data_IF_022311085936
#
_entry.id   IF_022311085936
#
_cell.length_a   1.000
_cell.length_b   1.000
_cell.length_c   1.000
_cell.angle_alpha   90.00
_cell.angle_beta   90.00
_cell.angle_gamma   90.00
#
_symmetry.space_group_name_H-M   'P 1'
#
loop_
_entity.id
_entity.type
_entity.pdbx_description
1 polymer ?
#
# COMPACT_ATOMS: atom_id res chain seq x y z
N UNK A 1 5.88 -28.95 1.23
CA UNK A 1 5.87 -27.21 0.78
C UNK A 1 6.22 -26.82 1.94
N UNK A 2 7.26 -25.79 2.37
CA UNK A 2 7.90 -24.97 3.06
C UNK A 2 7.00 -23.68 3.18
N UNK A 3 6.04 -23.62 4.27
CA UNK A 3 5.54 -22.54 4.49
C UNK A 3 6.25 -21.28 4.74
N UNK A 4 5.70 -20.05 4.65
CA UNK A 4 6.30 -19.22 4.45
C UNK A 4 5.84 -17.84 5.73
N UNK A 5 6.11 -17.20 6.91
CA UNK A 5 5.77 -16.56 7.69
C UNK A 5 6.11 -15.20 7.85
N UNK A 6 4.74 -14.19 7.91
CA UNK A 6 5.66 -12.63 8.65
C UNK A 6 5.65 -12.56 9.74
N UNK A 7 6.96 -12.18 10.23
CA UNK A 7 7.53 -12.04 11.87
C UNK A 7 7.91 -11.20 12.45
N UNK A 8 7.67 -10.06 11.28
CA UNK A 8 8.09 -9.06 12.01
C UNK A 8 7.83 -7.93 10.95
N UNK A 9 6.73 -6.55 11.59
CA UNK A 9 6.07 -5.73 10.50
C UNK A 9 6.80 -4.64 11.22
N UNK A 10 6.76 -3.27 9.90
CA UNK A 10 6.97 -1.94 11.02
C UNK A 10 6.84 -0.89 9.23
N UNK A 11 6.63 0.07 9.70
CA UNK A 11 6.32 1.26 8.99
C UNK A 11 6.85 2.77 9.43
N UNK A 12 6.94 4.02 8.43
CA UNK A 12 6.65 5.31 8.91
C UNK A 12 5.51 6.21 9.26
N UNK A 13 5.00 6.79 9.64
CA UNK A 13 4.06 7.27 9.56
C UNK A 13 3.72 7.44 8.11
N UNK A 14 2.66 7.61 7.63
CA UNK A 14 2.09 8.41 6.44
C UNK A 14 1.77 9.98 6.23
N UNK A 15 2.81 10.10 5.61
CA UNK A 15 2.87 11.94 5.32
C UNK A 15 2.45 12.12 4.26
N UNK A 16 1.16 13.63 4.49
CA UNK A 16 0.48 14.34 3.33
C UNK A 16 1.33 14.68 2.10
N UNK A 17 0.89 14.86 1.15
CA UNK A 17 1.95 15.72 -0.04
C UNK A 17 2.07 16.93 0.61
N UNK A 18 3.62 17.21 0.32
CA UNK A 18 4.26 18.29 0.15
C UNK A 18 4.02 18.75 2.20
N UNK A 19 3.77 17.67 2.79
CA UNK A 19 3.56 17.62 4.70
C UNK A 19 4.80 17.63 4.85
N UNK A 20 4.56 16.66 5.98
CA UNK A 20 6.06 16.30 7.25
C UNK A 20 6.84 15.67 6.69
N UNK A 21 6.52 14.50 5.85
CA UNK A 21 7.63 13.60 5.38
C UNK A 21 8.02 14.01 3.88
N UNK A 22 7.77 15.20 3.05
CA UNK A 22 8.34 15.85 1.85
C UNK A 22 9.46 16.29 1.82
N UNK A 23 10.31 16.15 2.94
CA UNK A 23 11.62 16.90 2.83
C UNK A 23 12.20 15.37 3.01
N UNK A 24 12.28 14.49 2.94
CA UNK A 24 12.65 12.59 3.29
C UNK A 24 13.01 12.38 2.02
N UNK A 25 13.70 12.02 1.36
CA UNK A 25 14.32 11.33 0.24
C UNK A 25 13.51 9.72 0.04
N UNK A 26 12.83 9.58 -0.75
CA UNK A 26 12.30 7.93 -1.13
C UNK A 26 13.08 7.12 -0.74
N UNK A 27 14.48 7.18 -0.95
CA UNK A 27 15.38 5.76 -0.44
C UNK A 27 15.48 6.03 0.71
N UNK A 28 15.77 7.15 1.58
CA UNK A 28 16.03 7.31 2.76
C UNK A 28 14.97 6.80 3.67
N UNK A 29 13.66 7.24 3.46
CA UNK A 29 12.42 6.68 4.22
C UNK A 29 12.44 5.18 4.18
N UNK A 30 12.52 4.75 3.20
CA UNK A 30 12.93 3.20 2.94
C UNK A 30 13.83 2.46 3.91
N UNK A 31 15.08 3.17 4.09
CA UNK A 31 16.23 2.89 4.89
C UNK A 31 15.48 3.03 6.55
N UNK A 32 15.05 4.26 6.30
CA UNK A 32 14.45 4.53 7.72
C UNK A 32 13.29 3.00 8.46
N UNK A 33 12.45 2.45 7.55
CA UNK A 33 11.49 1.61 8.03
C UNK A 33 12.68 0.05 7.85
N UNK A 34 13.80 -0.18 6.83
CA UNK A 34 14.71 -1.65 7.29
C UNK A 34 15.70 -1.05 8.40
N UNK A 35 16.38 0.25 8.65
CA UNK A 35 17.05 -0.17 9.64
C UNK A 35 16.13 -0.29 11.43
N UNK A 36 14.78 -0.16 11.61
CA UNK A 36 13.90 -0.10 12.30
C UNK A 36 13.68 -1.73 12.44
N UNK A 37 13.04 -2.37 11.18
CA UNK A 37 13.44 -4.00 11.38
C UNK A 37 14.58 -4.98 12.14
N UNK A 38 15.82 -4.45 11.40
CA UNK A 38 16.96 -4.70 12.10
C UNK A 38 17.30 -4.12 13.47
N UNK A 39 17.07 -2.77 13.94
CA UNK A 39 16.86 -2.88 15.62
C UNK A 39 16.28 -3.66 16.57
N UNK A 40 15.32 -3.64 15.65
CA UNK A 40 14.16 -4.88 16.68
C UNK A 40 14.54 -6.63 16.70
N UNK A 41 14.97 -7.05 15.95
CA UNK A 41 15.81 -8.22 15.54
C UNK A 41 17.35 -8.70 15.46
N UNK A 42 17.88 -8.23 16.93
CA UNK A 42 18.98 -8.67 17.34
C UNK A 42 19.46 -10.06 17.03
N UNK A 43 19.01 -10.89 16.67
CA UNK A 43 19.42 -12.13 17.28
C UNK A 43 19.66 -12.73 15.53
N UNK A 44 18.87 -12.13 14.50
CA UNK A 44 18.76 -11.74 13.33
C UNK A 44 20.60 -12.13 12.95
N UNK A 45 20.46 -12.89 12.05
CA UNK A 45 21.94 -13.00 11.15
C UNK A 45 21.91 -12.06 9.97
N UNK A 46 22.20 -11.17 9.64
CA UNK A 46 21.47 -10.19 8.48
C UNK A 46 22.65 -10.57 7.28
N UNK A 47 23.55 -11.48 6.98
CA UNK A 47 24.36 -11.72 6.00
C UNK A 47 23.63 -12.77 5.58
N UNK A 48 22.80 -13.43 6.50
CA UNK A 48 21.43 -14.91 5.63
C UNK A 48 20.69 -14.08 4.89
N UNK A 49 20.17 -12.84 5.29
CA UNK A 49 18.68 -12.31 4.63
C UNK A 49 19.33 -12.78 3.01
N UNK A 50 18.59 -13.97 2.29
CA UNK A 50 18.11 -13.68 0.65
C UNK A 50 18.34 -12.70 0.12
N UNK A 51 17.04 -11.84 0.08
CA UNK A 51 16.71 -10.94 -0.72
C UNK A 51 15.66 -10.10 -0.07
N UNK A 52 16.09 -8.52 -0.29
CA UNK A 52 15.30 -7.51 0.02
C UNK A 52 14.24 -6.98 -0.94
N UNK A 53 13.06 -6.96 -1.10
CA UNK A 53 11.91 -7.01 -2.16
C UNK A 53 11.42 -5.84 -1.24
N UNK A 54 11.42 -4.78 -2.26
CA UNK A 54 10.84 -3.53 -1.85
C UNK A 54 9.71 -3.46 -3.24
N UNK A 55 8.14 -2.98 -2.78
CA UNK A 55 7.37 -2.44 -4.06
C UNK A 55 8.02 -0.78 -4.32
N UNK A 56 7.95 -0.34 -5.52
CA UNK A 56 8.26 0.92 -5.78
C UNK A 56 7.31 1.49 -6.96
N UNK A 57 6.42 2.24 -7.13
CA UNK A 57 5.34 2.63 -8.28
C UNK A 57 6.26 3.71 -9.34
N UNK A 58 6.81 4.62 -8.64
CA UNK A 58 7.48 6.00 -9.85
C UNK A 58 8.61 5.47 -10.20
N UNK A 59 9.45 5.07 -9.86
CA UNK A 59 11.03 4.95 -10.03
C UNK A 59 11.82 5.74 -11.08
N UNK A 60 10.74 7.08 -10.95
CA UNK A 60 11.42 8.59 -11.98
C UNK A 60 12.50 9.14 -11.34
N UNK A 61 12.72 9.32 -10.02
CA UNK A 61 13.67 10.40 -8.89
C UNK A 61 14.73 9.43 -8.27
N UNK A 62 14.31 9.84 -6.82
CA UNK A 62 15.19 9.50 -6.21
C UNK A 62 15.24 7.91 -5.76
N UNK A 63 14.19 7.14 -6.25
CA UNK A 63 13.61 6.02 -5.95
C UNK A 63 13.99 5.38 -7.16
N UNK A 64 15.38 5.80 -8.44
CA UNK A 64 15.52 5.19 -9.16
C UNK A 64 16.49 3.88 -8.95
N UNK A 65 17.16 2.90 -9.62
CA UNK A 65 18.25 2.11 -9.55
C UNK A 65 18.39 1.67 -9.20
N UNK A 66 16.72 0.69 -8.41
CA UNK A 66 16.37 -0.14 -7.96
C UNK A 66 16.55 0.16 -5.61
N UNK A 67 15.86 0.87 -5.77
CA UNK A 67 15.89 1.35 -4.80
C UNK A 67 15.79 0.72 -3.00
N UNK A 68 15.01 -0.50 -3.58
CA UNK A 68 15.35 -1.70 -2.13
C UNK A 68 16.94 -1.99 -2.27
N UNK A 69 17.94 -2.28 -3.44
CA UNK A 69 19.38 -2.64 -2.85
C UNK A 69 19.50 -0.86 -2.48
N UNK A 70 19.64 0.17 -2.83
CA UNK A 70 20.13 1.59 -2.29
C UNK A 70 19.64 1.22 -0.84
N UNK A 71 18.21 1.54 -0.55
CA UNK A 71 17.57 1.44 1.08
C UNK A 71 18.47 0.60 2.08
N UNK A 72 18.35 -0.59 1.35
CA UNK A 72 19.00 -1.45 2.26
C UNK A 72 20.96 -1.25 2.53
N UNK A 73 21.57 -0.84 2.11
CA UNK A 73 22.62 -0.13 1.91
C UNK A 73 22.42 1.02 2.43
N UNK A 74 22.01 2.13 2.88
CA UNK A 74 21.52 2.99 3.52
C UNK A 74 21.12 2.52 4.73
N UNK A 75 21.06 1.35 4.81
CA UNK A 75 19.89 1.19 6.16
C UNK A 75 21.26 0.22 7.16
N UNK A 76 21.93 0.04 6.41
CA UNK A 76 23.75 -0.60 7.19
C UNK A 76 23.46 -2.44 7.06
N UNK A 77 22.57 -2.75 6.25
CA UNK A 77 22.48 -4.42 5.94
C UNK A 77 24.22 -4.39 5.17
N UNK A 78 24.38 -5.91 5.38
CA UNK A 78 25.83 -6.44 4.43
C UNK A 78 25.42 -6.21 2.94
N UNK A 79 26.58 -5.72 2.46
CA UNK A 79 26.67 -5.79 1.10
C UNK A 79 26.31 -6.71 0.22
N UNK A 80 26.40 -7.93 0.87
CA UNK A 80 26.12 -9.66 0.59
C UNK A 80 24.92 -9.44 0.17
N UNK A 81 23.73 -8.94 0.87
CA UNK A 81 22.59 -9.00 0.80
C UNK A 81 21.91 -8.25 -0.57
N UNK A 82 21.48 -8.95 -1.48
CA UNK A 82 20.92 -8.66 -2.97
C UNK A 82 19.76 -7.48 -2.45
N UNK A 83 19.16 -7.30 -3.39
CA UNK A 83 17.84 -6.01 -3.34
C UNK A 83 17.18 -5.86 -5.04
N UNK A 84 15.72 -6.31 -4.86
CA UNK A 84 15.00 -6.19 -5.76
C UNK A 84 14.03 -5.21 -5.92
N UNK A 85 13.46 -4.41 -6.69
CA UNK A 85 12.63 -3.57 -6.89
C UNK A 85 11.75 -3.79 -7.72
N UNK A 86 10.02 -4.09 -7.19
CA UNK A 86 9.37 -4.40 -7.92
C UNK A 86 7.94 -3.94 -8.19
N UNK A 87 6.89 -3.38 -9.00
CA UNK A 87 6.15 -2.92 -9.71
C UNK A 87 5.23 -3.00 -10.04
N UNK A 88 3.97 -3.10 -9.02
CA UNK A 88 2.26 -3.70 -9.70
C UNK A 88 1.84 -2.44 -9.11
N UNK A 89 2.41 -1.04 -9.46
CA UNK A 89 1.78 0.14 -9.38
C UNK A 89 1.49 0.13 -7.45
N UNK A 90 0.05 0.38 -7.27
CA UNK A 90 -0.21 0.40 -5.86
C UNK A 90 -0.44 -0.83 -5.09
N UNK A 91 -0.17 -1.79 -6.11
CA UNK A 91 0.07 -3.32 -4.78
C UNK A 91 1.43 -4.05 -5.22
N UNK A 92 1.92 -3.16 -5.45
CA UNK A 92 3.56 -3.18 -5.39
C UNK A 92 4.71 -3.91 -3.64
N UNK A 93 3.51 -3.50 -2.50
CA UNK A 93 4.44 -3.75 -1.73
C UNK A 93 3.60 -5.30 -1.58
N UNK A 94 2.15 -5.40 -1.62
CA UNK A 94 1.67 -6.79 -1.15
C UNK A 94 2.72 -7.73 -2.45
N UNK A 95 2.82 -7.26 -3.62
CA UNK A 95 3.50 -8.53 -4.09
C UNK A 95 4.86 -8.13 -3.79
N UNK A 96 5.16 -7.69 -3.17
CA UNK A 96 6.58 -8.17 -2.45
C UNK A 96 6.33 -9.14 -1.85
N UNK A 97 5.89 -8.94 -0.65
CA UNK A 97 5.40 -10.51 0.17
C UNK A 97 5.13 -11.48 -0.45
N UNK A 98 4.16 -11.10 -1.84
CA UNK A 98 3.59 -12.68 -2.45
C UNK A 98 4.92 -13.29 -2.82
N UNK A 99 5.97 -12.27 -3.39
CA UNK A 99 6.96 -12.88 -4.44
C UNK A 99 8.12 -13.62 -3.28
N UNK A 100 8.46 -12.95 -1.70
CA UNK A 100 9.06 -13.57 -1.09
C UNK A 100 8.52 -14.92 -0.43
N UNK A 101 6.93 -14.86 -0.43
CA UNK A 101 6.39 -16.26 0.08
C UNK A 101 6.68 -17.18 -1.06
N UNK A 102 6.56 -17.23 -2.00
CA UNK A 102 6.84 -17.98 -3.07
C UNK A 102 8.27 -18.35 -3.00
N UNK A 103 8.81 -17.93 -2.97
CA UNK A 103 10.57 -17.78 -3.25
C UNK A 103 10.60 -19.28 -2.27
N UNK A 104 10.42 -18.71 -0.84
CA UNK A 104 10.41 -19.48 0.28
C UNK A 104 9.57 -20.74 -0.17
N UNK A 105 8.31 -21.00 -0.46
CA UNK A 105 7.60 -22.10 -0.72
C UNK A 105 8.48 -23.01 -2.14
N UNK A 106 8.90 -22.10 -2.70
CA UNK A 106 9.89 -22.83 -3.94
C UNK A 106 11.42 -23.63 -3.29
N UNK A 107 11.29 -23.13 -2.20
CA UNK A 107 13.09 -23.81 -1.77
C UNK A 107 14.16 -22.91 -2.14
N UNK A 108 13.81 -21.33 -2.76
CA UNK A 108 15.01 -20.58 -3.30
C UNK A 108 15.68 -19.45 -2.28
N UNK A 109 14.83 -19.24 -1.24
CA UNK A 109 15.16 -18.38 -0.46
C UNK A 109 14.10 -19.08 1.28
N UNK A 110 14.93 -18.40 2.67
CA UNK A 110 14.50 -18.46 4.13
C UNK A 110 14.19 -17.56 4.47
N UNK A 111 14.76 -16.31 4.35
CA UNK A 111 14.71 -15.15 5.07
C UNK A 111 14.86 -14.09 3.84
N UNK A 112 13.64 -13.13 3.20
CA UNK A 112 13.21 -12.11 2.90
C UNK A 112 13.25 -10.88 3.78
N UNK A 113 13.12 -9.85 3.27
CA UNK A 113 12.73 -8.36 3.64
C UNK A 113 11.87 -8.12 2.67
N UNK A 114 10.72 -8.03 2.87
CA UNK A 114 9.49 -7.56 2.04
C UNK A 114 8.90 -6.25 2.36
N UNK A 115 8.87 -5.18 1.58
CA UNK A 115 8.26 -3.94 1.95
C UNK A 115 7.40 -3.13 0.83
N UNK A 116 7.41 -1.97 0.79
CA UNK A 116 7.50 -0.83 0.08
C UNK A 116 7.91 0.95 0.37
N UNK A 117 7.65 1.40 -0.42
CA UNK A 117 8.07 2.69 -0.42
C UNK A 117 7.53 3.65 -1.48
N UNK A 118 7.20 4.84 -1.44
CA UNK A 118 6.45 5.69 -2.05
C UNK A 118 6.72 6.93 -1.44
N UNK A 119 7.17 8.32 -2.26
CA UNK A 119 7.48 9.46 -1.94
C UNK A 119 7.14 9.98 -3.13
N UNK A 120 5.57 10.36 -2.82
CA UNK A 120 4.87 11.31 -3.80
C UNK A 120 5.23 12.54 -3.79
N UNK A 121 5.23 13.44 -2.60
CA UNK A 121 5.76 14.38 -2.73
C UNK A 121 6.62 15.17 -3.43
N UNK A 122 7.93 13.63 -3.61
CA UNK A 122 9.44 14.05 -4.11
C UNK A 122 9.35 13.59 -5.87
N UNK A 123 8.39 13.03 -6.33
CA UNK A 123 8.18 12.91 -7.69
C UNK A 123 8.32 13.82 -8.56
N UNK A 124 9.64 13.47 -9.20
CA UNK A 124 9.73 14.46 -10.26
C UNK A 124 9.02 15.21 -11.45
N UNK A 125 9.44 16.32 -11.86
CA UNK A 125 9.22 16.26 -13.52
C UNK A 125 9.72 15.54 -14.38
N UNK A 126 9.49 14.92 -15.52
CA UNK A 126 10.09 14.27 -16.57
C UNK A 126 10.08 15.18 -17.67
N UNK A 127 11.10 15.13 -18.85
CA UNK A 127 10.72 15.35 -20.49
C UNK A 127 11.05 14.36 -21.03
N UNK A 128 10.78 14.11 -22.02
CA UNK A 128 10.37 13.48 -23.52
C UNK A 128 12.06 13.94 -24.26
N UNK A 129 12.61 12.96 -24.71
CA UNK A 129 13.79 13.52 -25.94
C UNK A 129 13.00 14.16 -26.72
N UNK A 130 13.40 15.56 -27.94
CA UNK A 130 13.13 15.74 -28.77
C UNK A 130 13.18 14.41 -29.41
N UNK A 131 11.94 14.58 -30.97
CA UNK A 131 11.91 13.37 -31.88
C UNK A 131 12.81 14.12 -33.35
N UNK A 132 13.19 14.89 -33.29
CA UNK A 132 14.18 15.87 -34.53
C UNK A 132 15.04 17.08 -33.42
N UNK A 133 15.66 17.05 -34.90
CA UNK A 133 16.73 18.14 -34.18
C UNK A 133 16.56 19.25 -34.50
N UNK A 134 16.83 20.32 -33.47
CA UNK A 134 16.31 21.67 -33.46
C UNK A 134 14.84 22.05 -33.02
N UNK A 135 14.30 20.72 -32.75
CA UNK A 135 12.98 21.16 -31.79
C UNK A 135 12.65 22.28 -30.89
N UNK A 136 11.67 23.08 -31.28
CA UNK A 136 11.35 24.25 -30.66
C UNK A 136 9.92 23.99 -29.48
N UNK A 137 9.57 22.56 -29.01
CA UNK A 137 8.89 22.02 -28.67
C UNK A 137 8.85 21.23 -27.50
N UNK A 138 8.72 21.80 -25.70
CA UNK A 138 9.46 20.40 -24.85
C UNK A 138 8.05 20.79 -24.50
N UNK A 139 7.73 19.15 -23.84
CA UNK A 139 6.46 18.92 -22.68
C UNK A 139 7.00 18.25 -21.26
N UNK A 140 6.45 18.73 -20.47
CA UNK A 140 6.60 18.65 -18.82
C UNK A 140 6.20 17.71 -18.53
N UNK A 141 6.37 16.70 -18.13
CA UNK A 141 4.81 15.78 -17.41
C UNK A 141 5.27 15.98 -15.30
N UNK A 142 4.36 15.93 -14.79
CA UNK A 142 4.76 15.48 -13.25
C UNK A 142 4.32 14.03 -13.36
N UNK A 143 4.88 13.52 -12.43
CA UNK A 143 5.11 12.03 -12.20
C UNK A 143 4.46 12.13 -10.59
N UNK A 144 3.77 12.64 -10.02
CA UNK A 144 3.47 12.81 -9.11
C UNK A 144 1.81 11.56 -9.01
N UNK A 145 1.30 11.81 -9.86
CA UNK A 145 0.23 11.05 -10.05
C UNK A 145 -0.13 10.92 -12.05
N UNK A 146 -1.26 10.04 -12.51
CA UNK A 146 -1.36 10.20 -13.63
C UNK A 146 -0.84 10.17 -14.68
N UNK A 147 -1.49 9.39 -15.53
CA UNK A 147 -0.46 9.43 -17.06
C UNK A 147 0.64 9.96 -17.66
N UNK A 148 1.31 9.34 -18.24
CA UNK A 148 2.93 10.45 -18.94
C UNK A 148 3.36 9.43 -19.89
N UNK A 149 4.23 9.90 -20.81
CA UNK A 149 4.32 9.45 -22.31
C UNK A 149 3.22 8.33 -22.84
N UNK A 150 2.12 8.95 -23.17
CA UNK A 150 0.68 7.78 -23.56
C UNK A 150 1.60 7.44 -24.96
N UNK A 151 1.16 5.94 -24.62
CA UNK A 151 0.92 5.47 -26.04
C UNK A 151 -0.34 5.73 -26.73
N UNK A 152 -0.31 6.03 -27.83
CA UNK A 152 -1.20 6.16 -28.22
C UNK A 152 -2.63 5.27 -28.72
N UNK A 153 -1.92 3.70 -28.99
CA UNK A 153 -2.98 2.98 -29.41
C UNK A 153 -3.38 2.28 -28.53
N UNK A 154 -2.56 2.47 -26.49
CA UNK A 154 -3.12 2.19 -25.39
C UNK A 154 -4.05 3.24 -25.04
N UNK A 155 -4.29 4.47 -25.57
CA UNK A 155 -5.02 5.41 -25.56
C UNK A 155 -6.24 5.32 -26.04
N UNK A 156 -6.80 4.40 -27.62
CA UNK A 156 -7.62 4.29 -28.12
C UNK A 156 -7.99 3.23 -28.00
N UNK A 157 -7.70 2.39 -27.51
CA UNK A 157 -8.37 0.63 -27.28
C UNK A 157 -8.10 0.75 -25.46
N UNK A 158 -7.85 1.26 -24.53
CA UNK A 158 -8.42 1.27 -23.37
C UNK A 158 -8.56 3.20 -22.29
N UNK A 159 -8.39 3.79 -23.69
CA UNK A 159 -8.25 4.72 -22.26
C UNK A 159 -7.44 5.32 -22.02
N UNK A 160 -7.13 6.55 -21.14
CA UNK A 160 -6.28 7.08 -20.17
C UNK A 160 -6.42 7.99 -18.79
N UNK A 161 -8.20 7.53 -18.99
CA UNK A 161 -9.00 7.84 -17.31
C UNK A 161 -8.30 8.50 -16.55
N UNK A 162 -8.26 9.25 -15.45
CA UNK A 162 -7.36 9.87 -14.34
C UNK A 162 -7.87 8.45 -13.15
N UNK A 163 -7.16 8.61 -12.51
CA UNK A 163 -7.50 7.63 -11.38
C UNK A 163 -9.27 8.51 -10.58
N UNK A 164 -9.32 9.72 -10.84
CA UNK A 164 -10.57 9.76 -9.69
C UNK A 164 -11.98 9.50 -10.83
N UNK A 165 -11.81 9.79 -12.36
CA UNK A 165 -12.31 9.66 -13.18
C UNK A 165 -12.74 7.71 -13.63
N UNK A 166 -11.89 6.96 -13.30
CA UNK A 166 -11.89 5.54 -12.99
C UNK A 166 -12.91 5.10 -11.84
N UNK A 167 -12.85 6.01 -10.84
CA UNK A 167 -13.75 5.96 -9.50
C UNK A 167 -15.22 6.83 -9.82
N UNK A 168 -15.33 7.57 -10.44
CA UNK A 168 -16.64 7.49 -10.97
C UNK A 168 -17.26 7.19 -12.19
N UNK A 169 -16.67 6.41 -12.78
CA UNK A 169 -16.41 4.77 -13.85
C UNK A 169 -17.28 3.49 -12.66
N UNK A 170 -16.73 3.29 -11.68
CA UNK A 170 -17.11 2.53 -10.65
C UNK A 170 -18.38 2.94 -10.06
N UNK A 171 -18.37 4.09 -9.55
CA UNK A 171 -19.21 4.65 -9.06
C UNK A 171 -21.16 4.54 -9.81
N UNK A 172 -20.86 4.68 -11.19
CA UNK A 172 -21.94 4.59 -12.29
C UNK A 172 -22.40 3.12 -12.63
N UNK A 173 -21.45 2.40 -13.37
CA UNK A 173 -21.58 0.82 -13.32
C UNK A 173 -22.06 0.83 -12.47
N UNK A 174 -21.79 0.41 -11.00
CA UNK A 174 -22.23 -0.11 -9.82
C UNK A 174 -22.90 0.48 -8.89
N UNK A 175 -23.83 1.78 -9.67
CA UNK A 175 -24.51 2.41 -8.97
C UNK A 175 -24.56 2.58 -7.37
N UNK A 176 -23.11 3.39 -7.22
CA UNK A 176 -22.90 3.41 -5.70
C UNK A 176 -23.26 4.99 -5.68
N UNK A 177 -23.92 5.49 -5.04
CA UNK A 177 -24.61 6.93 -4.70
C UNK A 177 -23.57 7.62 -4.26
N UNK A 178 -23.61 8.72 -3.95
CA UNK A 178 -22.90 9.89 -3.13
C UNK A 178 -22.83 9.89 -2.11
N UNK A 179 -23.77 9.71 -1.09
CA UNK A 179 -23.96 9.11 -0.14
C UNK A 179 -23.69 7.94 0.78
N UNK A 180 -23.38 6.89 -0.19
CA UNK A 180 -22.93 5.77 0.27
C UNK A 180 -21.26 5.83 0.32
N UNK A 181 -21.00 6.74 -0.40
CA UNK A 181 -19.07 7.02 -0.33
C UNK A 181 -18.93 7.89 0.81
N UNK A 182 -20.13 8.73 0.84
CA UNK A 182 -19.81 9.88 2.18
C UNK A 182 -19.80 9.53 3.61
N UNK A 183 -20.59 8.13 3.85
CA UNK A 183 -20.60 7.68 5.14
C UNK A 183 -19.34 6.48 4.52
N UNK A 184 -19.38 5.93 4.06
CA UNK A 184 -18.13 4.85 4.19
C UNK A 184 -16.94 5.82 4.33
N UNK A 185 -16.13 6.96 3.73
CA UNK A 185 -15.40 7.63 4.03
C UNK A 185 -15.75 8.24 5.73
N UNK A 186 -16.54 8.56 5.95
CA UNK A 186 -16.74 8.59 7.52
C UNK A 186 -16.65 7.72 8.78
N UNK A 187 -16.94 6.57 8.11
CA UNK A 187 -16.60 5.30 8.66
C UNK A 187 -15.13 5.01 8.74
N UNK A 188 -14.58 4.82 7.90
CA UNK A 188 -12.42 5.35 7.53
C UNK A 188 -12.18 6.14 8.61
N UNK A 189 -12.81 7.21 8.69
CA UNK A 189 -11.73 8.56 9.63
C UNK A 189 -12.37 8.05 11.19
N UNK A 190 -13.29 7.96 11.29
CA UNK A 190 -13.53 7.26 12.53
C UNK A 190 -13.23 6.42 13.14
N UNK A 191 -13.10 5.07 12.67
CA UNK A 191 -11.60 4.22 12.76
C UNK A 191 -10.56 4.55 12.81
N UNK A 192 -10.08 4.92 11.96
CA UNK A 192 -8.61 5.59 12.17
C UNK A 192 -8.67 6.39 13.57
N UNK A 193 -9.06 7.74 13.54
CA UNK A 193 -9.59 8.32 14.76
C UNK A 193 -9.35 7.45 16.28
N UNK A 194 -10.13 6.20 16.35
CA UNK A 194 -10.25 5.28 17.45
C UNK A 194 -8.87 4.85 17.69
N UNK A 195 -8.76 4.12 16.44
CA UNK A 195 -6.93 3.77 16.24
C UNK A 195 -5.67 4.37 17.01
N UNK A 196 -6.07 5.62 16.20
CA UNK A 196 -5.17 6.12 16.92
C UNK A 196 -5.05 6.49 17.81
N UNK A 197 -6.40 7.23 18.67
CA UNK A 197 -6.40 7.30 19.94
C UNK A 197 -5.86 6.54 21.38
N UNK A 198 -6.15 5.29 20.92
CA UNK A 198 -6.08 4.24 21.44
C UNK A 198 -4.70 3.81 21.54
N UNK A 199 -3.80 4.53 20.34
CA UNK A 199 -2.27 3.83 20.37
C UNK A 199 -2.24 2.75 19.32
N UNK A 200 -3.07 1.94 18.72
CA UNK A 200 -2.95 0.90 17.96
C UNK A 200 -2.45 1.55 17.12
N UNK A 201 -2.42 2.37 15.56
CA UNK A 201 -1.41 2.33 15.26
C UNK A 201 -0.62 2.85 15.74
N UNK A 202 0.46 3.05 16.70
CA UNK A 202 1.68 3.10 17.15
C UNK A 202 2.31 2.31 17.13
N UNK A 203 1.28 1.11 17.46
CA UNK A 203 2.35 -0.19 17.69
C UNK A 203 2.72 -0.77 16.30
N UNK A 204 3.05 -0.24 14.89
CA UNK A 204 3.39 -0.22 13.96
C UNK A 204 4.19 0.45 12.99
N UNK A 205 4.12 1.95 13.97
CA UNK A 205 4.38 2.97 13.30
C UNK A 205 6.29 3.34 13.87
N UNK A 206 7.23 3.06 13.55
CA UNK A 206 8.60 4.09 13.34
C UNK A 206 8.45 5.64 13.57
N UNK A 207 8.86 6.44 14.57
CA UNK A 207 9.04 7.49 14.20
C UNK A 207 10.51 8.32 13.05
N UNK A 208 9.97 8.95 12.49
CA UNK A 208 10.94 9.68 11.40
C UNK A 208 11.60 10.96 12.08
N UNK A 209 12.78 11.06 12.41
CA UNK A 209 13.55 12.03 13.17
C UNK A 209 13.97 13.07 12.03
N UNK A 210 13.49 14.18 11.95
CA UNK A 210 13.97 15.39 10.46
C UNK A 210 14.81 16.03 11.02
N UNK A 211 16.06 16.45 11.12
CA UNK A 211 17.07 17.34 11.38
C UNK A 211 16.62 18.78 11.01
N UNK A 212 16.58 19.79 11.44
CA UNK A 212 16.93 21.22 11.68
C UNK A 212 17.85 21.95 11.72
N UNK A 213 17.93 22.95 10.80
CA UNK A 213 19.53 23.53 10.79
C UNK A 213 19.41 24.19 12.44
N UNK A 214 18.19 24.68 12.46
CA UNK A 214 18.60 24.99 14.18
C UNK A 214 17.41 24.85 14.84
N UNK A 215 17.77 24.44 16.00
CA UNK A 215 17.22 23.76 17.03
C UNK A 215 16.80 22.50 17.34
N UNK A 216 16.09 21.75 18.12
CA UNK A 216 15.71 20.28 18.33
C UNK A 216 15.29 19.66 17.33
N UNK A 217 15.48 18.55 16.45
CA UNK A 217 15.04 17.57 15.35
C UNK A 217 13.18 17.64 15.20
N UNK A 218 12.74 17.54 14.32
CA UNK A 218 11.43 17.64 14.59
C UNK A 218 11.14 15.83 14.27
N UNK A 219 10.03 15.53 15.27
CA UNK A 219 9.73 13.77 15.48
C UNK A 219 8.67 13.60 14.67
N UNK A 220 8.61 12.79 13.65
CA UNK A 220 6.92 12.57 12.64
C UNK A 220 6.54 10.85 13.89
N UNK A 221 5.97 11.04 14.59
CA UNK A 221 5.56 9.89 15.15
C UNK A 221 4.01 9.05 14.97
N UNK A 222 3.39 9.84 14.41
CA UNK A 222 1.36 9.72 13.69
C UNK A 222 1.35 9.78 12.69
N UNK A 223 0.07 9.07 11.92
CA UNK A 223 0.13 9.73 10.43
C UNK A 223 -0.24 10.90 10.32
N UNK A 224 0.19 11.81 9.12
CA UNK A 224 -0.56 13.25 9.60
C UNK A 224 -2.19 13.35 8.34
N UNK A 225 -2.39 12.16 8.04
CA UNK A 225 -3.89 13.01 6.65
C UNK A 225 -5.07 12.86 7.76
N UNK A 226 -5.11 11.66 8.83
CA UNK A 226 -6.55 11.34 9.67
C UNK A 226 -7.16 13.16 9.66
N UNK A 227 -9.07 13.27 9.49
CA UNK A 227 -8.87 14.23 9.87
C UNK A 227 -10.56 13.50 10.79
N UNK A 228 -10.09 14.03 12.23
CA UNK A 228 -10.99 13.22 13.82
C UNK A 228 -12.40 14.09 13.10
N UNK A 229 -12.39 15.55 13.25
CA UNK A 229 -13.15 16.32 12.68
C UNK A 229 -14.41 16.20 11.81
N UNK A 230 -14.44 15.23 10.85
CA UNK A 230 -15.03 14.65 9.92
C UNK A 230 -16.17 14.68 9.82
N UNK A 231 -17.23 14.70 9.69
CA UNK A 231 -18.81 14.79 9.53
C UNK A 231 -19.92 14.91 8.15
N UNK A 232 -20.67 14.23 7.98
CA UNK A 232 -21.76 13.95 6.80
C UNK A 232 -21.82 15.31 6.33
N UNK A 233 -21.98 16.11 7.06
CA UNK A 233 -22.36 17.96 6.87
C UNK A 233 -20.93 18.55 6.16
N UNK A 234 -19.91 18.10 6.42
CA UNK A 234 -18.82 18.75 5.59
C UNK A 234 -18.62 17.61 4.33
N UNK A 235 -18.70 16.47 4.60
CA UNK A 235 -18.42 15.87 3.08
C UNK A 235 -18.96 16.18 1.99
N UNK A 236 -20.46 16.35 2.76
CA UNK A 236 -21.74 16.48 1.86
C UNK A 236 -21.14 17.91 0.96
N UNK A 237 -20.79 18.71 1.09
CA UNK A 237 -20.43 20.41 0.60
C UNK A 237 -19.41 20.35 -0.11
N UNK A 238 -18.27 19.23 -0.06
CA UNK A 238 -17.52 19.10 -0.43
C UNK A 238 -17.75 18.85 -2.30
N UNK A 239 -17.29 20.29 -3.46
CA UNK A 239 -17.08 20.07 -4.59
C UNK A 239 -16.90 18.35 -5.32
N UNK A 240 -16.91 18.15 -6.36
CA UNK A 240 -16.80 17.35 -7.28
C UNK A 240 -16.23 17.61 -8.62
N UNK A 241 -14.70 18.12 -8.24
CA UNK A 241 -14.09 18.36 -9.00
C UNK A 241 -13.39 17.48 -10.49
N UNK A 242 -13.65 16.42 -10.79
CA UNK A 242 -13.10 15.65 -11.27
C UNK A 242 -14.29 15.35 -12.62
N UNK A 243 -15.64 15.25 -12.36
CA UNK A 243 -16.93 15.05 -12.97
C UNK A 243 -17.38 15.99 -13.29
N UNK A 244 -18.23 16.52 -13.92
CA UNK A 244 -19.57 17.01 -13.49
C UNK A 244 -21.15 16.19 -13.36
N UNK A 245 -21.53 16.55 -12.16
CA UNK A 245 -22.57 15.77 -11.73
C UNK A 245 -21.80 14.16 -10.85
N UNK A 246 -20.76 14.17 -11.07
CA UNK A 246 -19.89 13.18 -10.25
C UNK A 246 -20.31 12.97 -8.81
N UNK A 247 -19.42 12.06 -8.24
CA UNK A 247 -19.47 11.67 -6.59
C UNK A 247 -18.27 12.09 -6.09
N UNK A 248 -17.44 11.80 -6.56
CA UNK A 248 -15.92 11.96 -6.16
C UNK A 248 -15.63 12.98 -5.56
N UNK A 249 -14.84 13.28 -4.79
CA UNK A 249 -14.45 14.32 -4.05
C UNK A 249 -13.41 14.22 -3.34
N UNK A 250 -12.45 15.30 -2.28
CA UNK A 250 -11.90 15.45 -1.64
C UNK A 250 -11.53 13.85 -0.40
N UNK A 251 -12.80 13.98 -0.14
CA UNK A 251 -13.12 14.05 1.41
C UNK A 251 -13.73 12.12 1.64
N UNK A 252 -13.89 11.56 0.06
CA UNK A 252 -14.36 9.79 -0.40
C UNK A 252 -13.46 9.68 -0.96
N UNK A 253 -11.78 10.11 -1.25
CA UNK A 253 -11.11 9.50 -1.72
C UNK A 253 -10.13 9.48 -1.14
N UNK A 254 -8.56 8.71 -1.36
CA UNK A 254 -7.60 8.63 -0.77
C UNK A 254 -6.76 9.76 -1.27
N UNK A 255 -5.65 10.00 -0.09
CA UNK A 255 -4.41 11.06 -0.67
C UNK A 255 -3.33 11.07 -1.35
N UNK A 256 -2.83 11.81 -1.85
CA UNK A 256 -1.52 11.48 -2.33
C UNK A 256 -0.75 11.96 -1.26
N UNK A 257 0.21 10.84 -1.14
CA UNK A 257 1.02 10.30 0.42
C UNK A 257 2.57 9.69 0.24
N UNK A 258 3.42 10.10 1.44
CA UNK A 258 4.78 9.97 1.48
C UNK A 258 4.66 8.56 2.60
N UNK A 259 5.27 7.65 2.28
CA UNK A 259 5.59 6.03 3.00
C UNK A 259 6.36 4.79 2.78
N UNK A 260 7.06 4.39 4.05
CA UNK A 260 7.63 3.16 3.84
C UNK A 260 6.68 2.43 4.70
N UNK A 261 6.93 1.18 4.68
CA UNK A 261 7.06 -0.11 5.52
C UNK A 261 7.66 -1.53 5.00
N UNK A 262 8.32 -2.08 5.94
CA UNK A 262 9.23 -3.16 5.62
C UNK A 262 8.66 -4.12 6.66
N UNK A 263 8.50 -5.88 6.25
CA UNK A 263 8.10 -7.14 6.56
C UNK A 263 9.39 -7.99 7.06
N UNK A 264 9.97 -8.77 7.78
CA UNK A 264 10.28 -10.30 7.17
C UNK A 264 9.51 -11.39 7.29
N UNK A 265 9.92 -12.15 6.18
CA UNK A 265 9.04 -13.21 5.65
C UNK A 265 9.89 -14.30 5.88
N UNK A 266 9.78 -15.31 6.34
CA UNK A 266 10.78 -16.47 6.86
C UNK A 266 10.43 -17.51 6.46
N UNK A 267 10.97 -19.16 6.65
CA UNK A 267 10.89 -20.03 6.75
C UNK A 267 11.06 -20.61 7.86
N UNK A 268 10.41 -21.68 8.41
CA UNK A 268 10.30 -22.36 9.87
C UNK A 268 11.74 -22.75 10.18
N UNK A 269 12.61 -22.95 8.89
CA UNK A 269 14.29 -23.20 9.32
C UNK A 269 14.57 -21.62 9.63
N UNK A 270 14.46 -20.42 8.91
CA UNK A 270 14.84 -19.72 9.71
C UNK A 270 14.32 -19.16 11.05
N UNK A 271 13.12 -19.23 11.17
CA UNK A 271 12.66 -18.93 12.24
C UNK A 271 13.48 -19.51 13.17
N UNK A 272 13.27 -21.06 13.69
CA UNK A 272 14.20 -21.14 13.72
C UNK A 272 15.78 -21.02 14.04
N UNK A 273 16.35 -21.23 13.35
CA UNK A 273 18.03 -20.42 12.91
C UNK A 273 18.36 -19.26 13.78
N UNK A 274 17.49 -18.13 13.67
CA UNK A 274 17.65 -16.69 14.23
C UNK A 274 16.41 -16.53 15.40
N UNK A 275 15.44 -17.58 15.68
CA UNK A 275 14.73 -16.81 17.31
C UNK A 275 13.90 -15.92 16.71
N UNK A 276 13.39 -15.93 15.58
CA UNK A 276 12.23 -15.26 14.98
C UNK A 276 10.82 -15.79 15.77
N UNK A 277 10.43 -14.55 15.52
CA UNK A 277 8.83 -15.19 16.32
C UNK A 277 7.66 -15.21 15.13
N UNK A 278 6.95 -15.99 14.63
CA UNK A 278 5.72 -15.65 13.62
C UNK A 278 4.81 -14.93 14.40
N UNK A 279 4.31 -14.27 13.58
CA UNK A 279 3.04 -13.18 13.67
C UNK A 279 1.86 -14.25 12.79
N UNK A 280 2.27 -14.23 11.78
CA UNK A 280 1.08 -14.81 10.32
C UNK A 280 1.75 -16.13 9.30
N UNK A 281 0.75 -16.64 8.81
CA UNK A 281 1.50 -17.22 8.07
C UNK A 281 0.96 -17.43 6.77
N UNK A 282 1.08 -16.85 5.88
CA UNK A 282 0.91 -16.67 4.39
C UNK A 282 0.33 -17.53 3.93
N UNK A 283 -0.99 -17.87 3.66
CA UNK A 283 -1.97 -18.75 2.96
C UNK A 283 -1.66 -18.83 1.40
N UNK A 284 -1.44 -17.24 0.95
CA UNK A 284 -1.31 -17.64 -0.33
C UNK A 284 -1.41 -16.16 -1.38
N UNK A 285 -1.58 -15.58 -2.48
CA UNK A 285 -1.91 -14.54 -3.15
C UNK A 285 -2.15 -14.91 -4.38
N UNK A 286 -3.28 -13.95 -5.05
CA UNK A 286 -3.55 -13.72 -6.60
C UNK A 286 -4.03 -13.14 -6.55
N UNK A 287 -3.64 -12.20 -8.15
CA UNK A 287 -3.95 -11.26 -8.65
C UNK A 287 -5.05 -11.46 -9.74
N UNK A 288 -5.88 -10.11 -10.56
CA UNK A 288 -6.56 -10.60 -11.43
C UNK A 288 -6.70 -9.48 -12.38
N UNK A 289 -7.04 -9.19 -13.71
CA UNK A 289 -6.98 -8.24 -14.57
C UNK A 289 -8.35 -8.19 -14.73
N UNK A 290 -8.84 -6.26 -14.95
CA UNK A 290 -10.18 -6.21 -15.16
C UNK A 290 -10.06 -4.80 -16.18
N UNK A 291 -11.15 -4.37 -17.04
CA UNK A 291 -11.21 -3.17 -17.98
C UNK A 291 -10.73 -2.03 -16.91
N UNK A 292 -9.77 -1.15 -17.76
CA UNK A 292 -8.53 -0.35 -17.36
C UNK A 292 -9.50 0.78 -16.41
N UNK A 293 -11.10 1.12 -17.32
CA UNK A 293 -11.72 2.35 -16.96
C UNK A 293 -12.44 2.31 -15.35
N UNK A 294 -12.37 1.15 -15.24
CA UNK A 294 -12.92 -0.03 -13.70
C UNK A 294 -11.74 -0.53 -13.05
N UNK A 295 -10.93 -0.16 -12.87
CA UNK A 295 -9.58 -0.61 -12.62
C UNK A 295 -9.69 -0.64 -10.92
N UNK A 296 -10.62 -0.20 -10.11
CA UNK A 296 -11.55 0.28 -8.74
C UNK A 296 -11.89 -1.82 -8.53
N UNK A 297 -12.52 -1.96 -9.31
CA UNK A 297 -12.95 -3.40 -9.06
C UNK A 297 -12.33 -4.79 -9.00
N UNK A 298 -10.67 -4.46 -9.14
CA UNK A 298 -9.64 -5.31 -9.45
C UNK A 298 -10.03 -6.26 -8.50
N UNK A 299 -9.91 -5.63 -7.00
CA UNK A 299 -10.13 -7.36 -5.61
C UNK A 299 -11.06 -7.78 -5.80
N UNK A 300 -12.24 -7.53 -6.63
CA UNK A 300 -13.43 -8.41 -6.55
C UNK A 300 -13.03 -10.06 -6.99
N UNK A 301 -12.59 -9.97 -8.37
CA UNK A 301 -12.30 -11.17 -8.97
C UNK A 301 -10.42 -11.18 -8.39
N UNK A 302 -9.64 -10.81 -8.16
CA UNK A 302 -8.40 -11.06 -7.12
C UNK A 302 -8.79 -12.06 -5.73
N UNK A 303 -9.98 -11.69 -4.93
CA UNK A 303 -10.08 -12.57 -3.54
C UNK A 303 -11.01 -14.08 -4.42
N UNK A 304 -11.91 -14.16 -5.26
CA UNK A 304 -12.75 -14.93 -6.07
C UNK A 304 -11.24 -15.75 -6.11
N UNK A 305 -10.61 -14.94 -7.12
CA UNK A 305 -8.89 -16.28 -7.71
C UNK A 305 -8.45 -16.75 -6.41
N UNK A 306 -8.35 -16.01 -5.29
CA UNK A 306 -7.76 -16.70 -3.92
C UNK A 306 -8.58 -17.79 -3.27
N UNK A 307 -9.71 -17.05 -2.58
CA UNK A 307 -10.51 -18.07 -2.13
C UNK A 307 -10.68 -19.51 -2.70
N UNK A 308 -10.92 -19.53 -4.08
CA UNK A 308 -10.78 -20.55 -5.35
C UNK A 308 -10.02 -21.55 -4.86
N UNK A 309 -8.83 -21.26 -4.83
CA UNK A 309 -7.16 -21.77 -5.16
C UNK A 309 -7.08 -22.39 -3.70
N UNK A 310 -7.77 -21.37 -2.45
CA UNK A 310 -7.35 -22.05 -1.42
C UNK A 310 -8.51 -22.91 -0.57
N UNK A 311 -9.72 -23.07 -1.16
CA UNK A 311 -10.75 -23.51 -0.90
C UNK A 311 -11.22 -23.28 0.12
N UNK A 312 -11.26 -21.61 0.39
CA UNK A 312 -12.08 -20.93 1.64
C UNK A 312 -13.49 -19.96 1.11
N UNK A 313 -14.15 -19.45 1.88
CA UNK A 313 -14.63 -18.36 1.43
C UNK A 313 -14.61 -16.94 2.59
N UNK A 314 -15.36 -16.27 2.42
CA UNK A 314 -15.27 -14.66 3.28
C UNK A 314 -15.80 -14.98 4.55
N UNK A 315 -16.52 -16.15 4.99
CA UNK A 315 -16.56 -16.05 5.92
C UNK A 315 -15.92 -16.79 7.12
N UNK A 316 -14.53 -17.19 6.53
CA UNK A 316 -13.59 -17.89 7.04
C UNK A 316 -12.55 -16.75 7.63
N UNK A 317 -12.67 -15.50 7.15
CA UNK A 317 -11.96 -14.20 7.67
C UNK A 317 -12.50 -13.30 8.74
N UNK A 318 -11.56 -12.76 9.28
CA UNK A 318 -12.46 -12.49 10.77
C UNK A 318 -11.81 -10.96 10.23
N UNK A 319 -10.25 -10.67 9.98
CA UNK A 319 -10.33 -9.16 9.36
C UNK A 319 -10.05 -9.06 7.85
N UNK A 320 -10.89 -7.98 7.30
CA UNK A 320 -10.57 -7.57 6.03
C UNK A 320 -10.03 -6.56 5.50
N UNK A 321 -8.61 -6.09 5.52
CA UNK A 321 -7.79 -4.87 5.09
C UNK A 321 -8.22 -4.52 3.30
N UNK A 322 -9.22 -3.80 3.13
CA UNK A 322 -9.52 -3.53 1.53
C UNK A 322 -8.85 -1.93 1.40
N UNK A 323 -7.99 -1.75 0.46
CA UNK A 323 -6.84 -0.37 0.19
C UNK A 323 -8.29 0.41 -0.39
N UNK A 324 -8.62 1.32 0.32
CA UNK A 324 -9.67 2.16 -0.17
C UNK A 324 -9.09 3.40 -0.76
N UNK A 325 -8.69 3.09 -1.94
CA UNK A 325 -8.32 4.13 -2.80
C UNK A 325 -9.40 4.80 -3.05
N UNK A 326 -10.74 5.16 -3.22
CA UNK A 326 -11.76 5.90 -2.95
C UNK A 326 -13.12 4.99 -2.85
N UNK A 327 -13.63 5.84 -2.33
CA UNK A 327 -15.11 5.03 -1.47
C UNK A 327 -15.81 4.24 -2.35
N UNK A 328 -16.49 4.89 -3.79
CA UNK A 328 -17.11 4.28 -5.09
C UNK A 328 -16.47 2.82 -4.73
N UNK A 329 -14.89 2.46 -5.20
CA UNK A 329 -14.36 1.08 -5.81
C UNK A 329 -14.25 0.41 -4.44
N UNK A 330 -14.72 0.96 -2.68
CA UNK A 330 -14.61 0.04 -1.97
C UNK A 330 -15.63 -0.39 -1.85
N UNK A 331 -16.63 0.28 -2.11
CA UNK A 331 -18.34 0.04 -1.91
C UNK A 331 -18.77 -1.47 -3.02
N UNK A 332 -17.87 -0.78 -3.96
CA UNK A 332 -18.17 -2.03 -5.32
C UNK A 332 -17.84 -3.13 -5.15
N UNK A 333 -16.81 -3.02 -4.76
CA UNK A 333 -16.42 -4.50 -4.06
C UNK A 333 -16.79 -5.10 -2.91
N UNK A 334 -16.85 -4.64 -1.87
CA UNK A 334 -17.80 -5.19 -0.53
C UNK A 334 -19.11 -5.72 -1.01
N UNK A 335 -19.94 -4.85 -1.51
CA UNK A 335 -21.34 -5.16 -2.51
C UNK A 335 -21.16 -6.53 -3.07
N UNK A 336 -19.99 -6.59 -4.21
CA UNK A 336 -20.16 -7.53 -5.22
C UNK A 336 -19.94 -8.84 -4.55
N UNK A 337 -19.03 -8.64 -3.18
CA UNK A 337 -18.12 -9.68 -2.70
C UNK A 337 -19.33 -10.31 -1.74
N UNK A 338 -20.19 -9.60 -1.37
CA UNK A 338 -21.39 -10.18 -0.86
C UNK A 338 -21.14 -9.33 1.08
N UNK A 339 -20.52 -8.87 1.15
CA UNK A 339 -19.53 -7.99 2.68
C UNK A 339 -20.74 -6.85 2.75
N UNK A 340 -21.31 -6.21 3.82
CA UNK A 340 -22.26 -5.44 4.11
C UNK A 340 -21.12 -4.15 4.42
N UNK A 341 -21.81 -2.96 3.77
CA UNK A 341 -21.05 -1.84 3.65
C UNK A 341 -20.07 -1.02 5.19
N UNK A 342 -20.86 -1.65 5.64
CA UNK A 342 -20.57 -1.29 7.52
C UNK A 342 -19.87 -2.30 8.37
N UNK A 343 -19.59 -3.70 7.34
CA UNK A 343 -18.70 -4.37 8.14
C UNK A 343 -17.74 -4.36 8.87
N UNK A 344 -17.64 -4.66 10.43
CA UNK A 344 -17.03 -3.78 11.53
C UNK A 344 -15.09 -5.48 11.13
N UNK A 345 -15.32 -5.98 10.11
CA UNK A 345 -14.05 -7.08 9.81
C UNK A 345 -13.46 -6.29 9.23
N UNK A 346 -14.16 -4.96 8.27
CA UNK A 346 -13.61 -4.55 7.23
C UNK A 346 -12.81 -3.37 7.28
N UNK A 347 -11.27 -3.06 7.20
CA UNK A 347 -10.59 -1.93 7.82
C UNK A 347 -10.98 -1.63 9.18
N UNK A 348 -10.79 -2.04 10.09
CA UNK A 348 -11.01 -2.21 12.06
C UNK A 348 -10.14 -1.58 12.18
N UNK A 349 -9.07 -0.59 12.01
CA UNK A 349 -8.13 0.29 12.43
C UNK A 349 -8.46 1.91 11.23
N UNK A 350 -9.00 1.69 10.52
CA UNK A 350 -8.92 2.98 9.15
C UNK A 350 -8.61 2.27 7.84
N UNK A 351 -9.11 2.65 6.82
CA UNK A 351 -8.55 2.42 5.31
C UNK A 351 -7.73 3.56 4.63
N UNK A 352 -7.42 3.62 3.70
CA UNK A 352 -6.37 5.03 3.28
C UNK A 352 -7.64 6.03 2.60
N UNK A 353 -8.89 5.80 2.42
CA UNK A 353 -9.24 7.61 2.99
C UNK A 353 -8.83 8.01 3.75
N UNK A 354 -8.60 7.55 5.14
CA UNK A 354 -8.33 8.18 6.33
C UNK A 354 -6.90 8.16 6.58
N UNK A 355 -6.65 7.17 6.24
CA UNK A 355 -4.59 7.17 6.77
C UNK A 355 -3.74 7.75 5.58
N UNK A 356 -4.32 7.64 4.30
CA UNK A 356 -3.09 8.10 3.12
C UNK A 356 -3.24 6.44 2.25
N UNK A 357 -2.38 6.83 0.62
CA UNK A 357 -2.51 5.84 0.05
C UNK A 357 -0.83 6.37 -0.72
N UNK A 358 0.18 6.04 0.12
CA UNK A 358 1.41 5.88 -0.35
C UNK A 358 1.34 4.63 -1.70
N UNK A 359 1.85 4.45 -2.63
CA UNK A 359 1.62 3.78 -3.66
C UNK A 359 2.56 2.51 -3.71
N UNK A 360 3.50 2.52 -3.56
CA UNK A 360 4.45 1.11 -3.14
C UNK A 360 4.16 0.69 -1.98
N UNK A 361 3.82 2.04 -0.84
CA UNK A 361 4.02 0.84 0.28
C UNK A 361 2.53 0.52 0.57
N UNK A 362 1.38 0.74 0.23
CA UNK A 362 0.34 0.90 1.16
C UNK A 362 0.01 -0.96 0.95
N UNK A 363 0.13 -1.83 -0.21
CA UNK A 363 0.47 -3.37 -0.36
C UNK A 363 0.83 -3.64 1.36
N UNK A 364 2.08 -3.52 1.35
CA UNK A 364 2.62 -3.88 2.53
C UNK A 364 2.18 -3.50 4.01
N UNK A 365 1.92 -1.77 3.80
CA UNK A 365 0.92 -1.75 5.28
C UNK A 365 -0.38 -2.35 5.10
N UNK A 366 -1.11 -2.71 4.54
CA UNK A 366 -2.63 -3.52 4.54
C UNK A 366 -1.82 -4.56 5.28
N UNK A 367 -1.22 -5.48 4.12
CA UNK A 367 -0.90 -7.19 4.79
C UNK A 367 -0.29 -6.88 5.60
N UNK A 368 0.86 -6.15 6.05
CA UNK A 368 1.26 -5.72 7.84
C UNK A 368 0.06 -5.50 9.00
N UNK A 369 -0.60 -4.28 8.39
CA UNK A 369 -1.30 -4.35 9.27
C UNK A 369 -2.74 -5.41 9.74
N UNK A 370 -3.08 -6.23 9.07
CA UNK A 370 -3.53 -7.23 9.04
C UNK A 370 -2.91 -8.31 9.49
N UNK A 371 -1.74 -9.16 9.21
CA UNK A 371 -0.94 -9.22 10.18
C UNK A 371 -0.96 -9.12 12.15
N UNK A 372 -0.59 -7.70 12.39
CA UNK A 372 -0.64 -7.58 13.86
C UNK A 372 -1.86 -7.70 14.09
N UNK A 373 -3.02 -7.52 13.43
CA UNK A 373 -4.41 -6.98 13.69
C UNK A 373 -4.61 -8.81 14.31
N UNK A 374 -4.27 -9.95 13.26
CA UNK A 374 -4.60 -11.18 13.56
C UNK A 374 -4.01 -11.34 15.48
N UNK A 375 -2.48 -10.72 15.33
CA UNK A 375 -2.16 -11.17 16.44
C UNK A 375 -2.03 -10.31 17.84
N UNK A 376 -2.45 -9.49 17.76
CA UNK A 376 -3.14 -8.38 18.81
C UNK A 376 -4.60 -8.45 19.66
N UNK A 377 -5.36 -8.96 18.48
CA UNK A 377 -6.45 -9.12 18.73
C UNK A 377 -7.24 -11.04 18.74
N UNK A 378 -6.05 -11.71 18.65
CA UNK A 378 -6.72 -13.35 18.47
C UNK A 378 -7.47 -14.26 17.38
N UNK A 379 -7.66 -13.26 16.60
CA UNK A 379 -8.35 -13.28 15.62
C UNK A 379 -7.60 -14.51 14.23
N UNK A 380 -8.53 -15.00 13.64
CA UNK A 380 -7.47 -16.15 13.18
C UNK A 380 -7.18 -16.38 11.45
N UNK A 381 -7.68 -15.44 11.01
CA UNK A 381 -7.72 -15.20 9.42
C UNK A 381 -7.93 -13.60 9.14
N UNK A 382 -7.02 -13.29 7.96
CA UNK A 382 -7.27 -12.04 7.63
C UNK A 382 -6.79 -12.67 5.80
N UNK A 383 -7.84 -11.27 5.41
CA UNK A 383 -7.62 -11.18 3.85
C UNK A 383 -7.46 -9.58 3.30
N UNK A 384 -6.31 -9.46 2.99
CA UNK A 384 -5.54 -7.93 2.15
C UNK A 384 -5.96 -7.94 0.84
N UNK A 385 -6.93 -7.01 0.40
CA UNK A 385 -6.78 -6.75 -1.09
C UNK A 385 -6.98 -5.42 -1.62
N UNK A 386 -6.14 -4.70 -2.68
CA UNK A 386 -6.25 -3.66 -3.16
C UNK A 386 -6.51 -3.56 -5.27
N UNK A 387 -7.04 -2.88 -5.37
CA UNK A 387 -7.41 -2.43 -6.68
C UNK A 387 -6.02 -1.83 -6.89
N UNK A 388 -5.85 -1.94 -8.30
CA UNK A 388 -4.20 -1.42 -8.96
C UNK A 388 -4.76 -0.23 -10.31
N UNK A 389 -3.60 0.20 -10.60
CA UNK A 389 -4.13 1.05 -11.84
C UNK A 389 -3.80 0.27 -13.04
N UNK A 390 -4.36 1.16 -14.39
CA UNK A 390 -4.49 0.05 -15.10
C UNK A 390 -5.19 -1.43 -15.39
N UNK A 391 -5.88 -1.45 -14.42
CA UNK A 391 -6.52 -2.45 -14.51
C UNK A 391 -6.27 -3.58 -14.05
N UNK A 392 -6.33 -3.79 -12.48
CA UNK A 392 -5.66 -4.82 -11.85
C UNK A 392 -5.93 -4.86 -10.28
N UNK A 393 -6.33 -6.03 -9.70
CA UNK A 393 -6.07 -6.46 -8.31
C UNK A 393 -5.58 -7.25 -7.79
N UNK A 394 -5.02 -7.06 -6.60
CA UNK A 394 -4.07 -7.97 -5.91
C UNK A 394 -4.70 -8.56 -4.44
N UNK A 395 -4.61 -9.71 -3.88
CA UNK A 395 -5.47 -10.11 -3.00
C UNK A 395 -4.21 -11.32 -2.34
N UNK A 396 -4.34 -11.11 -0.71
CA UNK A 396 -3.26 -11.87 -0.01
C UNK A 396 -4.15 -12.51 1.09
N UNK A 397 -4.01 -13.66 1.65
CA UNK A 397 -4.71 -14.40 2.74
C UNK A 397 -3.62 -14.72 4.12
N UNK A 398 -3.79 -14.46 5.20
CA UNK A 398 -3.01 -14.60 6.06
C UNK A 398 -3.95 -15.52 7.18
N UNK A 399 -2.97 -16.35 7.91
CA UNK A 399 -3.48 -16.99 9.54
C UNK A 399 -2.48 -16.71 10.77
N UNK A 400 -3.52 -16.63 11.59
CA UNK A 400 -3.16 -16.45 12.43
C UNK A 400 -1.53 -17.67 12.93
N UNK A 401 -0.29 -17.38 14.01
CA UNK A 401 0.45 -18.79 14.39
C UNK A 401 0.54 -18.93 15.66
#
# INVERSE_FOLDING_TARGET
>A
MTDAFICDYIRTPIGRFGGALSAVRADDLAAIALRAIVARNTSVDWEAVDDVILGCANQAGEDNRNVARMSLLLAGLPVSVPGTTINRLCGSGMDAIITAARAIRAGEADLVIAGGVESMSRAPFVMPKAESAFSRAAEIHDTTIGWRFVNPVMKVQYGVDSMPETAENVAEDFGVSRDDQDRFALGSQRKAATAQASGRLAREIVPVTLPRRKGDPVVVDRDEHPRPDTSLETLSRLPTPFRQGGTVTAGNASGVNDGAAALIVASEAAIRAHGLRPIARVLGGAAAGVPPRIMGFGPAPATRNLLARLGLGLRDFDVIELNEAFASQGLAVLRDLGIADDDERVNPNGGAIALGHPLGMSGARIAGTAALELQLSGKAKALATMCIGVGQGISLALEAV
#
